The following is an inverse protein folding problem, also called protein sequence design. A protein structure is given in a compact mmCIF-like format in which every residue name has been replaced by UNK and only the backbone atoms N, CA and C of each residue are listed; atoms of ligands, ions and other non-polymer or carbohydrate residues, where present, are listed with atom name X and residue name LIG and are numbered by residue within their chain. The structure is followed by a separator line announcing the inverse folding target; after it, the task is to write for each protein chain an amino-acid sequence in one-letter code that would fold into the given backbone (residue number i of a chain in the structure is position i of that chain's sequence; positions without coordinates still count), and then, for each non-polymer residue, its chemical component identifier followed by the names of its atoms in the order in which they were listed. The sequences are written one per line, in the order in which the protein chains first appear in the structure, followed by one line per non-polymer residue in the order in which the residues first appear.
data_IF_581456480309
#
_entry.id   IF_581456480309
#
_cell.length_a   1.000
_cell.length_b   1.000
_cell.length_c   1.000
_cell.angle_alpha   90.00
_cell.angle_beta   90.00
_cell.angle_gamma   90.00
#
_symmetry.space_group_name_H-M   'P 1'
#
loop_
_entity.id
_entity.type
_entity.pdbx_description
1 polymer ?
#
# COMPACT_ATOMS: atom_id res chain seq x y z
N UNK A 1 9.25 0.95 -7.41
CA UNK A 1 8.89 2.61 -7.09
C UNK A 1 9.30 2.57 -5.03
N UNK A 2 10.07 3.53 -4.87
CA UNK A 2 10.25 3.73 -3.35
C UNK A 2 10.00 5.25 -2.96
N UNK A 3 9.25 5.32 -2.05
CA UNK A 3 8.95 6.52 -1.31
C UNK A 3 9.83 6.41 0.01
N UNK A 4 10.15 7.73 0.49
CA UNK A 4 10.69 7.92 1.86
C UNK A 4 10.17 9.13 2.10
N UNK A 5 9.16 9.56 2.98
CA UNK A 5 8.38 10.65 3.31
C UNK A 5 8.07 11.15 1.77
N UNK A 6 8.11 12.46 1.47
CA UNK A 6 8.34 13.12 0.03
C UNK A 6 9.04 12.85 -0.92
N UNK A 7 10.39 12.11 -0.86
CA UNK A 7 11.04 11.62 -1.86
C UNK A 7 10.93 10.48 -2.85
N UNK A 8 10.74 10.60 -3.91
CA UNK A 8 10.15 9.11 -4.78
C UNK A 8 11.06 8.83 -5.49
N UNK A 9 11.28 7.62 -5.39
CA UNK A 9 12.60 7.25 -7.05
C UNK A 9 11.35 6.14 -7.30
N UNK A 10 11.40 5.76 -9.25
CA UNK A 10 11.01 4.89 -10.35
C UNK A 10 12.52 4.30 -10.57
N UNK A 11 12.53 3.14 -10.64
CA UNK A 11 13.51 2.40 -10.96
C UNK A 11 15.04 2.41 -10.74
N UNK A 12 15.34 3.36 -9.32
CA UNK A 12 16.36 4.19 -9.09
C UNK A 12 16.36 5.79 -9.72
N UNK A 13 15.43 6.09 -10.46
CA UNK A 13 15.81 7.63 -10.43
C UNK A 13 14.70 8.61 -9.74
N UNK A 14 15.60 9.28 -9.59
CA UNK A 14 14.73 10.06 -8.64
C UNK A 14 13.43 10.77 -9.23
N UNK A 15 12.39 11.12 -8.63
CA UNK A 15 11.33 12.18 -9.07
C UNK A 15 11.27 13.58 -8.69
N UNK A 16 11.12 14.51 -9.37
CA UNK A 16 11.10 15.54 -9.03
C UNK A 16 9.89 16.28 -8.06
N UNK A 17 10.43 16.54 -6.56
CA UNK A 17 8.91 16.55 -5.65
C UNK A 17 7.63 17.72 -6.47
N UNK A 18 6.27 17.88 -6.18
CA UNK A 18 5.39 19.00 -6.85
C UNK A 18 5.23 18.79 -7.90
N UNK A 19 6.04 18.08 -9.14
CA UNK A 19 5.50 17.99 -10.17
C UNK A 19 4.42 16.61 -10.49
N UNK A 20 3.61 16.48 -10.94
CA UNK A 20 2.66 15.26 -11.08
C UNK A 20 4.07 14.55 -12.27
N UNK A 21 4.45 13.14 -12.25
CA UNK A 21 5.10 12.21 -12.84
C UNK A 21 3.95 11.29 -13.14
N UNK A 22 4.13 10.97 -14.75
CA UNK A 22 3.40 9.91 -15.04
C UNK A 22 4.46 8.75 -16.08
N UNK A 23 4.58 7.73 -15.79
CA UNK A 23 5.73 6.84 -16.70
C UNK A 23 5.06 5.16 -16.52
N UNK A 24 5.08 4.77 -17.29
CA UNK A 24 4.76 2.87 -17.60
C UNK A 24 3.55 2.84 -16.65
N UNK A 25 2.56 3.26 -16.90
CA UNK A 25 1.19 2.87 -15.75
C UNK A 25 1.83 3.40 -14.43
N UNK A 26 2.94 4.16 -13.88
CA UNK A 26 2.88 4.62 -12.39
C UNK A 26 2.81 5.98 -12.78
N UNK A 27 2.07 6.58 -11.97
CA UNK A 27 1.86 8.04 -11.94
C UNK A 27 2.31 8.45 -9.97
N UNK A 28 2.40 9.19 -9.79
CA UNK A 28 3.51 10.39 -8.58
C UNK A 28 2.65 10.87 -8.82
N UNK A 29 1.93 11.68 -7.28
CA UNK A 29 1.28 13.26 -7.58
C UNK A 29 1.41 13.57 -5.63
N UNK A 30 1.50 14.62 -5.90
CA UNK A 30 1.68 15.56 -4.35
C UNK A 30 0.71 16.27 -3.95
N UNK A 31 -0.42 16.00 -2.91
CA UNK A 31 -1.59 16.73 -2.61
C UNK A 31 -1.22 17.23 -1.09
N UNK A 32 -0.99 18.91 -0.93
CA UNK A 32 0.00 18.82 0.42
C UNK A 32 0.64 18.35 0.56
N UNK A 33 0.56 17.77 2.05
CA UNK A 33 1.54 17.01 2.67
C UNK A 33 1.55 15.60 2.22
N UNK A 34 0.53 15.05 1.64
CA UNK A 34 0.76 13.95 1.17
C UNK A 34 1.51 13.40 -0.34
N UNK A 35 2.01 12.41 -0.25
CA UNK A 35 2.05 11.59 -1.71
C UNK A 35 1.67 10.81 -2.35
N UNK A 36 1.34 10.34 -3.43
CA UNK A 36 0.46 9.54 -3.87
C UNK A 36 0.80 9.12 -5.03
N UNK A 37 1.03 7.47 -4.77
CA UNK A 37 1.49 6.64 -6.00
C UNK A 37 0.91 5.71 -6.49
N UNK A 38 0.20 5.95 -7.89
CA UNK A 38 -0.94 5.04 -8.15
C UNK A 38 -0.01 3.73 -9.46
N UNK A 39 -0.32 2.86 -9.14
CA UNK A 39 -0.21 1.49 -10.35
C UNK A 39 -1.49 1.97 -11.61
N UNK A 40 -1.30 1.43 -13.05
CA UNK A 40 -2.42 1.23 -13.83
C UNK A 40 -2.99 -0.70 -13.20
N UNK A 41 -2.22 -1.37 -12.79
CA UNK A 41 -2.68 -2.40 -11.49
C UNK A 41 -4.05 -2.37 -10.89
N UNK A 42 -4.49 -1.03 -10.40
CA UNK A 42 -5.44 -0.47 -9.93
C UNK A 42 -4.58 -0.33 -8.41
N UNK A 43 -3.70 -0.09 -8.19
CA UNK A 43 -3.32 0.21 -6.65
C UNK A 43 -2.98 1.21 -6.51
N UNK A 44 -3.50 2.35 -5.29
CA UNK A 44 -2.92 3.63 -5.05
C UNK A 44 -2.35 3.54 -3.62
N UNK A 45 -1.14 4.31 -2.90
CA UNK A 45 -0.55 4.14 -2.02
C UNK A 45 -0.46 5.47 -1.96
N UNK A 46 -0.78 6.26 -0.54
CA UNK A 46 -0.79 7.83 -0.36
C UNK A 46 -0.19 7.47 0.92
N UNK A 47 0.71 8.62 1.28
CA UNK A 47 1.20 8.69 2.55
C UNK A 47 1.20 9.87 2.85
N UNK A 48 1.29 10.87 4.04
CA UNK A 48 1.74 12.02 5.04
C UNK A 48 3.34 12.07 4.82
N UNK A 49 3.99 11.24 4.87
CA UNK A 49 5.63 11.29 4.78
C UNK A 49 5.89 11.12 6.69
N UNK A 50 5.09 10.50 7.19
CA UNK A 50 4.92 10.67 8.69
C UNK A 50 4.03 8.93 9.16
N UNK A 51 2.99 9.35 9.69
CA UNK A 51 2.56 8.19 10.28
C UNK A 51 1.24 7.64 9.42
N UNK A 52 0.58 8.41 8.38
CA UNK A 52 -0.82 8.14 7.87
C UNK A 52 -0.39 7.89 6.01
N UNK A 53 -0.84 6.08 6.56
CA UNK A 53 -0.29 5.42 4.93
C UNK A 53 -1.83 5.01 4.49
N UNK A 54 -2.92 5.16 3.48
CA UNK A 54 -3.68 5.06 2.89
C UNK A 54 -3.39 3.95 1.58
N UNK A 55 -3.66 2.76 1.57
CA UNK A 55 -4.06 2.47 0.34
C UNK A 55 -5.88 1.69 -0.36
N UNK A 56 -5.50 2.27 -1.09
CA UNK A 56 -6.75 1.96 -2.16
C UNK A 56 -6.61 0.88 -3.44
N UNK A 57 -7.21 0.00 -3.44
CA UNK A 57 -7.31 -1.06 -4.22
C UNK A 57 -8.99 -0.92 -5.25
N UNK A 58 -8.46 -1.08 -6.03
CA UNK A 58 -9.94 -1.55 -7.15
C UNK A 58 -10.65 -2.76 -6.54
N UNK A 59 -11.81 -2.43 -7.65
CA UNK A 59 -12.79 -3.66 -7.04
C UNK A 59 -12.24 -5.30 -7.57
N UNK A 60 -12.03 -5.06 -8.75
CA UNK A 60 -10.93 -6.31 -9.48
C UNK A 60 -10.00 -6.92 -8.55
N UNK A 61 -9.54 -6.49 -7.49
CA UNK A 61 -9.06 -7.23 -6.73
C UNK A 61 -9.23 -7.77 -5.63
N UNK A 62 -10.66 -7.29 -5.60
CA UNK A 62 -11.89 -8.23 -4.60
C UNK A 62 -10.96 -9.68 -3.70
N UNK A 63 -10.51 -10.00 -2.68
CA UNK A 63 -10.24 -11.31 -2.75
C UNK A 63 -8.87 -11.66 -3.36
N UNK A 64 -8.15 -10.64 -3.38
CA UNK A 64 -6.70 -10.84 -3.99
C UNK A 64 -5.87 -10.43 -3.05
N UNK A 65 -5.93 -9.56 -2.15
CA UNK A 65 -5.11 -8.73 -1.10
C UNK A 65 -4.92 -9.94 -0.12
N UNK A 66 -3.34 -9.57 0.22
CA UNK A 66 -3.00 -10.61 1.63
C UNK A 66 -1.83 -9.18 1.85
N UNK A 67 -2.09 -9.36 3.54
CA UNK A 67 -1.47 -8.49 4.10
C UNK A 67 -2.09 -8.11 5.15
N UNK A 68 -1.82 -6.70 6.28
CA UNK A 68 -2.13 -6.16 7.47
C UNK A 68 -3.06 -4.88 7.01
N UNK A 69 -3.88 -4.95 5.66
CA UNK A 69 -5.06 -5.02 5.27
C UNK A 69 -5.97 -6.05 4.92
N UNK A 70 -5.85 -7.35 5.39
CA UNK A 70 -7.01 -8.37 4.78
C UNK A 70 -6.54 -8.62 3.50
N UNK A 71 -7.62 -9.45 3.64
CA UNK A 71 -8.31 -10.51 2.25
C UNK A 71 -8.99 -9.84 1.34
N UNK A 72 -9.73 -8.13 1.71
CA UNK A 72 -10.36 -7.68 0.34
C UNK A 72 -11.57 -8.67 0.52
N UNK A 73 -12.48 -9.46 0.87
CA UNK A 73 -13.53 -10.35 0.70
C UNK A 73 -14.73 -10.38 1.16
N UNK A 74 -15.07 -8.93 2.13
CA UNK A 74 -16.09 -8.59 2.59
C UNK A 74 -16.45 -9.17 4.04
N UNK A 75 -15.37 -10.09 4.31
CA UNK A 75 -15.52 -11.52 5.54
C UNK A 75 -14.36 -10.83 6.13
N UNK A 76 -15.34 -10.25 7.52
CA UNK A 76 -14.10 -9.41 8.83
C UNK A 76 -13.78 -10.73 9.57
N UNK A 77 -14.17 -12.06 9.43
CA UNK A 77 -13.92 -13.11 10.25
C UNK A 77 -12.15 -13.49 9.83
N UNK A 78 -11.91 -13.24 8.75
CA UNK A 78 -10.58 -13.91 8.27
C UNK A 78 -9.47 -12.89 7.91
N UNK A 79 -9.94 -11.57 8.04
CA UNK A 79 -9.15 -10.02 7.90
C UNK A 79 -7.64 -10.59 8.72
N UNK A 80 -7.27 -11.38 9.78
CA UNK A 80 -6.76 -11.46 10.44
C UNK A 80 -5.96 -13.15 9.73
N UNK A 81 -5.87 -13.55 8.87
CA UNK A 81 -5.33 -14.06 8.21
C UNK A 81 -4.05 -14.30 7.80
N UNK A 82 -2.97 -15.10 8.60
CA UNK A 82 -1.66 -15.07 8.42
C UNK A 82 -0.84 -15.49 7.02
N UNK A 83 0.35 -14.97 7.12
CA UNK A 83 0.97 -15.68 5.85
C UNK A 83 0.94 -17.21 5.68
N UNK A 84 0.73 -17.67 6.54
CA UNK A 84 0.20 -19.61 6.53
C UNK A 84 -0.83 -19.75 6.15
N UNK A 85 -1.91 -18.86 6.56
CA UNK A 85 -3.21 -18.99 5.90
C UNK A 85 -3.98 -19.18 6.84
N UNK A 86 -3.55 -19.69 8.40
CA UNK A 86 -4.21 -19.58 9.52
C UNK A 86 -5.28 -17.94 10.24
N UNK A 87 -5.66 -18.16 11.08
CA UNK A 87 -6.05 -16.99 11.26
C UNK A 87 -5.94 -16.43 13.12
N UNK A 88 -5.35 -15.49 13.03
CA UNK A 88 -5.00 -15.14 14.08
C UNK A 88 -5.72 -14.70 15.26
N UNK A 89 -6.14 -15.33 16.62
CA UNK A 89 -6.91 -15.02 17.44
C UNK A 89 -7.04 -13.73 17.81
N UNK A 90 -5.67 -12.98 17.66
CA UNK A 90 -5.32 -11.58 18.24
C UNK A 90 -4.46 -10.68 17.20
N UNK A 91 -4.63 -9.15 17.18
CA UNK A 91 -4.33 -8.19 16.52
C UNK A 91 -2.69 -8.30 16.61
N UNK A 92 -2.46 -8.70 17.69
CA UNK A 92 -0.52 -8.58 17.60
C UNK A 92 -0.31 -9.62 17.18
N UNK A 93 -0.30 -11.21 17.37
CA UNK A 93 0.11 -11.67 16.58
C UNK A 93 0.05 -11.67 15.12
N UNK A 94 -1.19 -11.60 14.69
CA UNK A 94 -1.11 -11.15 13.28
C UNK A 94 -0.39 -9.90 13.25
N UNK A 95 -0.31 -9.15 13.62
CA UNK A 95 0.38 -7.86 13.26
C UNK A 95 2.08 -7.96 12.86
N UNK A 96 2.41 -9.35 13.98
CA UNK A 96 4.02 -9.23 14.22
C UNK A 96 4.11 -10.71 13.25
N UNK A 97 3.23 -11.39 12.24
CA UNK A 97 3.45 -12.62 11.61
C UNK A 97 3.62 -11.83 10.33
N UNK A 98 3.13 -10.71 9.92
CA UNK A 98 3.34 -9.97 8.75
C UNK A 98 4.87 -9.44 8.44
N UNK A 99 5.86 -9.35 9.57
CA UNK A 99 6.97 -9.12 9.90
C UNK A 99 7.98 -9.06 8.77
N UNK A 100 8.29 -8.74 7.97
CA UNK A 100 9.27 -8.52 6.84
C UNK A 100 10.90 -8.97 7.78
N UNK A 101 11.56 -9.76 7.15
CA UNK A 101 12.98 -9.64 7.85
C UNK A 101 13.83 -8.76 7.00
#
# INVERSE_FOLDING_TARGET
VVAQGRNVSVNGMAVPAGQPYLHNGISVTWLGDWVSVASGLGVRVASDGHQAVTVTVDAELRGGTAGLCGTYNDNPADDFQQPGRDVATFASSFGNSWKIP
#
